data_IF_610126933899
#
_entry.id   IF_610126933899
#
_cell.length_a   1.000
_cell.length_b   1.000
_cell.length_c   1.000
_cell.angle_alpha   90.00
_cell.angle_beta   90.00
_cell.angle_gamma   90.00
#
_symmetry.space_group_name_H-M   'P 1'
#
loop_
_entity.id
_entity.type
_entity.pdbx_description
1 polymer ?
#
# COMPACT_ATOMS: atom_id res chain seq x y z
N UNK A 1 -15.07 22.06 13.41
CA UNK A 1 -14.46 21.54 12.53
C UNK A 1 -13.81 20.46 12.47
N UNK A 2 -12.53 19.85 13.76
CA UNK A 2 -11.95 19.20 13.87
C UNK A 2 -12.73 17.70 14.27
N UNK A 3 -14.24 17.94 14.79
CA UNK A 3 -14.70 16.87 15.25
C UNK A 3 -15.21 16.12 13.53
N UNK A 4 -15.88 16.71 12.67
CA UNK A 4 -16.09 16.52 11.43
C UNK A 4 -15.27 15.70 10.81
N UNK A 5 -14.17 16.59 10.72
CA UNK A 5 -13.04 15.95 10.05
C UNK A 5 -12.34 14.79 10.45
N UNK A 6 -12.56 14.76 12.16
CA UNK A 6 -12.02 13.13 12.62
C UNK A 6 -13.53 12.13 12.05
N UNK A 7 -14.82 12.18 11.93
CA UNK A 7 -15.72 11.38 11.56
C UNK A 7 -15.76 11.09 10.10
N UNK A 8 -15.67 11.82 9.53
CA UNK A 8 -15.00 11.66 7.94
C UNK A 8 -14.03 11.41 7.34
N UNK A 9 -12.78 11.60 8.21
CA UNK A 9 -11.45 10.37 7.90
C UNK A 9 -11.60 9.34 8.94
N UNK A 10 -12.48 8.85 10.08
CA UNK A 10 -12.89 7.49 10.36
C UNK A 10 -13.25 6.94 9.75
N UNK A 11 -14.50 6.94 8.80
CA UNK A 11 -15.32 6.68 7.66
C UNK A 11 -14.54 6.22 6.52
N UNK A 12 -13.84 6.99 5.79
CA UNK A 12 -12.72 6.45 4.78
C UNK A 12 -11.60 5.58 5.10
N UNK A 13 -11.52 5.12 6.58
CA UNK A 13 -9.99 4.13 7.11
C UNK A 13 -10.83 3.02 7.38
N UNK A 14 -11.60 3.07 7.40
CA UNK A 14 -12.88 2.26 7.75
C UNK A 14 -12.55 1.18 6.13
N UNK A 15 -13.13 1.64 5.35
CA UNK A 15 -12.98 1.97 4.11
C UNK A 15 -11.84 1.10 3.43
N UNK A 16 -10.59 1.75 3.87
CA UNK A 16 -9.94 1.66 3.23
C UNK A 16 -8.98 0.48 3.86
N UNK A 17 -9.25 -0.01 5.37
CA UNK A 17 -9.00 -1.26 6.19
C UNK A 17 -9.49 -2.42 5.10
N UNK A 18 -10.57 -2.35 5.12
CA UNK A 18 -11.90 -3.29 4.33
C UNK A 18 -11.44 -3.70 3.12
N UNK A 19 -10.65 -2.96 2.40
CA UNK A 19 -10.18 -3.10 0.85
C UNK A 19 -8.95 -4.26 0.94
N UNK A 20 -7.97 -3.36 2.19
CA UNK A 20 -6.61 -4.24 2.68
C UNK A 20 -7.07 -5.29 3.16
N UNK A 21 -7.82 -5.68 4.11
CA UNK A 21 -8.61 -7.09 4.20
C UNK A 21 -9.01 -7.80 3.06
N UNK A 22 -9.61 -7.46 1.95
CA UNK A 22 -9.77 -8.63 0.29
C UNK A 22 -8.92 -8.07 -0.08
N UNK A 23 -7.68 -8.01 -0.60
CA UNK A 23 -6.62 -7.76 -1.26
C UNK A 23 -5.70 -9.09 -0.12
N UNK A 24 -5.56 -8.94 0.87
CA UNK A 24 -4.95 -10.12 1.77
C UNK A 24 -5.50 -11.75 1.83
N UNK A 25 -7.40 -11.54 1.49
CA UNK A 25 -8.03 -12.87 1.02
C UNK A 25 -7.78 -12.88 -0.18
N UNK A 26 -7.29 -12.25 -1.23
CA UNK A 26 -6.99 -12.76 -2.28
C UNK A 26 -5.64 -13.22 -2.45
N UNK A 27 -4.62 -12.74 -1.77
CA UNK A 27 -3.15 -13.29 -2.08
C UNK A 27 -3.71 -15.15 -1.58
N UNK A 28 -4.68 -15.32 -0.18
CA UNK A 28 -4.61 -16.14 0.43
C UNK A 28 -5.60 -17.49 -0.44
N UNK A 29 -6.06 -16.98 -1.24
CA UNK A 29 -7.23 -17.55 -2.49
C UNK A 29 -6.26 -17.83 -3.80
N UNK A 30 -5.61 -17.28 -3.57
CA UNK A 30 -4.49 -17.28 -4.82
C UNK A 30 -3.64 -18.67 -4.33
N UNK A 31 -2.68 -19.29 -3.32
CA UNK A 31 -1.92 -19.92 -2.71
C UNK A 31 -2.72 -20.76 -2.60
N UNK A 32 -4.04 -21.15 -1.83
CA UNK A 32 -5.37 -22.16 -2.06
C UNK A 32 -5.37 -22.99 -3.29
N UNK A 33 -5.77 -21.91 -4.34
CA UNK A 33 -6.34 -22.45 -5.83
C UNK A 33 -4.79 -23.31 -6.28
N UNK A 34 -3.70 -22.94 -6.39
CA UNK A 34 -2.57 -23.66 -6.63
C UNK A 34 -2.10 -24.57 -5.98
N UNK A 35 -2.50 -25.12 -4.47
CA UNK A 35 -1.98 -26.29 -3.47
C UNK A 35 -2.37 -27.07 -4.13
N UNK A 36 -1.37 -28.55 -4.23
CA UNK A 36 -0.06 -28.42 -3.40
C UNK A 36 1.15 -27.98 -4.36
N UNK A 37 0.90 -27.44 -5.12
CA UNK A 37 1.89 -26.62 -5.75
C UNK A 37 1.76 -25.38 -5.59
N UNK A 38 3.23 -24.64 -5.41
CA UNK A 38 3.42 -23.40 -5.29
C UNK A 38 2.74 -22.17 -6.25
N UNK A 39 2.00 -21.21 -5.47
CA UNK A 39 1.61 -20.33 -6.63
C UNK A 39 2.78 -19.66 -7.40
N UNK A 40 3.70 -19.31 -7.09
CA UNK A 40 4.93 -18.75 -7.37
C UNK A 40 6.07 -19.67 -7.92
N UNK A 41 7.39 -19.84 -8.81
CA UNK A 41 8.22 -20.25 -8.88
C UNK A 41 9.36 -19.96 -7.52
N UNK A 42 10.54 -20.87 -7.94
CA UNK A 42 11.81 -20.48 -6.56
C UNK A 42 12.20 -19.07 -6.77
N UNK A 43 12.55 -19.09 -8.26
CA UNK A 43 12.86 -17.36 -8.69
C UNK A 43 12.40 -16.21 -8.33
N UNK A 44 11.19 -16.48 -8.34
CA UNK A 44 10.03 -15.13 -7.74
C UNK A 44 9.99 -14.99 -6.50
N UNK A 45 10.23 -16.33 -5.19
CA UNK A 45 10.28 -16.21 -4.00
C UNK A 45 11.17 -15.12 -3.45
N UNK A 46 12.42 -14.22 -3.57
CA UNK A 46 12.68 -13.31 -2.87
C UNK A 46 12.21 -12.39 -2.76
N UNK A 47 11.67 -12.31 -3.91
CA UNK A 47 11.24 -10.52 -4.04
C UNK A 47 10.19 -10.62 -4.14
N UNK A 48 9.10 -11.43 -3.75
CA UNK A 48 7.70 -11.75 -2.74
C UNK A 48 7.95 -11.89 -1.49
N UNK A 49 9.07 -12.79 -1.38
CA UNK A 49 9.63 -12.01 0.17
C UNK A 49 9.70 -11.01 0.87
N UNK A 50 10.63 -9.82 -0.02
CA UNK A 50 11.22 -8.49 0.29
C UNK A 50 8.94 -8.02 0.44
N UNK A 51 8.51 -7.98 -0.79
CA UNK A 51 7.27 -7.40 -0.43
C UNK A 51 6.46 -7.33 0.67
N UNK A 52 6.31 -8.92 1.07
CA UNK A 52 6.54 -9.50 2.60
C UNK A 52 6.17 -8.86 3.90
N UNK A 53 8.04 -9.14 3.84
CA UNK A 53 8.49 -8.38 4.67
C UNK A 53 8.39 -6.56 4.83
N UNK A 54 8.30 -5.88 4.05
CA UNK A 54 7.98 -4.81 3.24
C UNK A 54 6.54 -4.13 4.05
N UNK A 55 5.35 -5.37 3.36
CA UNK A 55 4.21 -4.57 4.16
C UNK A 55 3.57 -5.35 5.21
N UNK A 56 4.26 -6.18 5.80
CA UNK A 56 4.53 -6.69 7.62
C UNK A 56 4.49 -5.31 8.48
N UNK A 57 6.04 -5.01 8.22
CA UNK A 57 6.66 -3.58 8.46
C UNK A 57 5.38 -2.49 8.32
N UNK A 58 4.98 -2.18 7.88
CA UNK A 58 3.60 -1.21 7.50
C UNK A 58 2.91 -1.13 7.82
N UNK A 59 2.44 -2.72 7.88
CA UNK A 59 1.37 -2.98 8.93
C UNK A 59 1.56 -2.83 10.91
N UNK A 60 2.51 -2.77 11.25
CA UNK A 60 2.80 -2.44 12.51
C UNK A 60 3.30 -0.98 12.39
N UNK A 61 3.92 -0.12 11.55
CA UNK A 61 3.65 1.67 11.65
C UNK A 61 2.37 1.76 11.73
N UNK A 62 1.30 1.25 11.12
CA UNK A 62 0.16 1.69 10.67
C UNK A 62 -0.78 1.62 11.95
N UNK A 63 -0.59 0.15 12.65
CA UNK A 63 -1.22 0.49 14.45
C UNK A 63 -0.87 1.37 14.97
N UNK A 64 0.83 1.32 15.51
CA UNK A 64 1.31 2.09 15.82
C UNK A 64 0.99 4.00 15.33
N UNK A 65 0.87 4.69 14.53
CA UNK A 65 0.29 5.47 13.70
C UNK A 65 -1.09 6.27 14.62
N UNK A 66 -1.81 4.59 14.58
CA UNK A 66 -3.60 4.43 14.50
C UNK A 66 -3.41 5.10 15.86
N UNK A 67 -2.27 4.29 16.90
CA UNK A 67 -2.64 4.53 18.11
C UNK A 67 -2.47 5.78 19.06
N UNK A 68 -1.25 6.05 18.20
CA UNK A 68 -0.65 7.46 19.02
C UNK A 68 -1.04 8.89 18.36
N UNK A 69 -1.80 8.41 16.88
CA UNK A 69 -1.90 9.69 16.18
C UNK A 69 -0.02 10.28 15.77
N UNK A 70 0.38 9.62 15.43
CA UNK A 70 1.56 10.12 14.99
C UNK A 70 1.74 10.25 13.10
N UNK A 71 2.01 11.80 12.98
CA UNK A 71 2.34 12.30 11.66
C UNK A 71 3.32 11.74 10.83
N UNK A 72 4.46 11.82 12.26
CA UNK A 72 5.91 11.09 11.51
C UNK A 72 6.04 9.87 11.13
N UNK A 73 5.67 9.35 12.33
CA UNK A 73 5.10 7.79 11.30
C UNK A 73 4.41 7.55 10.09
N UNK A 74 3.18 8.42 10.15
CA UNK A 74 2.52 8.71 8.68
C UNK A 74 3.43 8.95 7.28
N UNK A 75 4.00 10.08 8.02
CA UNK A 75 5.19 10.13 6.70
C UNK A 75 6.35 9.75 6.21
N UNK A 76 6.46 9.08 7.37
CA UNK A 76 7.74 7.80 6.83
C UNK A 76 6.80 6.74 5.83
N UNK A 77 5.82 6.51 6.43
CA UNK A 77 5.13 5.21 5.64
C UNK A 77 4.91 5.57 3.61
N UNK A 78 4.42 6.62 3.87
CA UNK A 78 4.29 7.99 2.72
C UNK A 78 5.46 7.84 1.76
N UNK A 79 6.86 8.60 2.37
CA UNK A 79 8.53 8.45 1.96
C UNK A 79 8.34 6.75 1.71
N UNK A 80 8.14 5.55 2.25
CA UNK A 80 8.52 4.35 1.97
C UNK A 80 8.35 4.01 0.96
N UNK A 81 7.49 4.47 -0.34
CA UNK A 81 5.82 3.78 -1.37
C UNK A 81 6.88 3.10 -1.97
N UNK A 82 7.62 3.89 -2.45
CA UNK A 82 9.04 3.67 -4.18
C UNK A 82 9.33 2.08 -3.78
N UNK A 83 10.00 2.34 -2.38
CA UNK A 83 10.64 0.75 -2.59
C UNK A 83 9.59 -0.42 -3.02
N UNK A 84 8.50 -0.01 -2.74
CA UNK A 84 7.11 -1.35 -2.90
C UNK A 84 6.82 -1.06 -4.48
N UNK A 85 7.24 0.04 -4.79
CA UNK A 85 6.81 0.00 -6.41
C UNK A 85 8.25 -0.39 -7.29
N UNK A 86 8.57 -0.43 -6.82
CA UNK A 86 10.39 -0.73 -7.60
C UNK A 86 10.54 -2.27 -7.35
N UNK A 87 10.01 -3.06 -6.32
CA UNK A 87 9.69 -4.40 -5.96
C UNK A 87 8.35 -4.97 -6.77
N UNK A 88 7.60 -4.29 -6.70
CA UNK A 88 6.64 -4.60 -8.12
C UNK A 88 6.86 -4.68 -9.18
N UNK A 89 8.03 -3.84 -9.55
CA UNK A 89 8.09 -3.62 -11.10
C UNK A 89 9.12 -5.02 -11.56
N UNK A 90 9.45 -5.33 -10.64
CA UNK A 90 10.37 -6.56 -10.97
C UNK A 90 10.13 -7.86 -11.05
N UNK A 91 8.58 -7.63 -10.17
CA UNK A 91 7.83 -8.71 -10.69
C UNK A 91 7.55 -9.21 -12.02
N UNK A 92 7.26 -8.17 -13.01
CA UNK A 92 7.44 -7.79 -14.31
C UNK A 92 8.10 -9.10 -15.09
N UNK A 93 9.51 -8.58 -14.75
CA UNK A 93 10.37 -9.04 -15.43
C UNK A 93 10.51 -10.79 -14.78
N UNK A 94 10.23 -11.07 -13.95
CA UNK A 94 9.99 -12.30 -13.28
C UNK A 94 9.24 -13.10 -13.87
N UNK A 95 7.77 -12.70 -14.69
CA UNK A 95 6.50 -12.80 -15.19
C UNK A 95 6.97 -13.48 -16.32
N UNK A 96 7.93 -12.73 -17.33
CA UNK A 96 8.28 -12.65 -18.58
C UNK A 96 9.38 -13.19 -18.76
N UNK A 97 9.83 -14.37 -17.75
CA UNK A 97 10.81 -15.29 -18.41
C UNK A 97 10.02 -16.55 -18.44
N UNK A 98 10.96 -17.21 -19.25
CA UNK A 98 10.91 -18.36 -20.46
C UNK A 98 11.01 -19.64 -19.61
N UNK A 99 11.24 -19.51 -18.22
CA UNK A 99 11.23 -20.63 -17.75
C UNK A 99 10.59 -21.00 -16.65
N UNK A 100 8.85 -20.01 -16.67
CA UNK A 100 7.82 -20.30 -15.54
C UNK A 100 6.61 -20.80 -16.72
N UNK A 101 5.38 -21.51 -16.10
CA UNK A 101 4.56 -21.78 -16.87
C UNK A 101 3.53 -20.66 -16.79
N UNK A 102 2.16 -20.48 -17.92
CA UNK A 102 1.76 -19.35 -18.14
C UNK A 102 0.54 -19.16 -16.83
N UNK A 103 0.44 -20.27 -15.95
CA UNK A 103 -0.39 -19.92 -14.82
C UNK A 103 0.63 -19.22 -13.90
N UNK A 104 1.72 -19.45 -13.73
CA UNK A 104 2.85 -18.42 -12.72
C UNK A 104 2.79 -17.58 -13.18
N UNK A 105 2.90 -16.74 -14.90
CA UNK A 105 3.20 -15.91 -14.87
C UNK A 105 1.82 -14.99 -14.74
N UNK A 106 0.44 -16.05 -14.36
CA UNK A 106 -0.85 -14.87 -14.32
C UNK A 106 -0.68 -15.23 -12.77
N UNK A 107 -0.28 -15.55 -11.79
CA UNK A 107 -0.25 -15.77 -10.40
C UNK A 107 0.78 -14.88 -10.25
N UNK A 108 1.79 -14.45 -10.82
CA UNK A 108 3.20 -13.69 -10.57
C UNK A 108 2.53 -12.08 -10.60
N UNK A 109 1.56 -11.84 -11.49
CA UNK A 109 1.31 -10.45 -11.77
C UNK A 109 0.34 -10.41 -11.12
N UNK A 110 -0.81 -11.15 -10.54
CA UNK A 110 -1.83 -10.93 -9.99
C UNK A 110 -1.64 -10.88 -8.23
N UNK A 111 -0.99 -11.49 -7.84
CA UNK A 111 -0.05 -11.65 -6.68
C UNK A 111 0.56 -10.11 -6.36
N UNK A 112 1.89 -9.88 -7.11
CA UNK A 112 2.35 -8.53 -7.23
C UNK A 112 1.28 -7.17 -6.96
N UNK A 113 0.49 -7.81 -8.15
CA UNK A 113 -0.48 -5.92 -8.15
C UNK A 113 -0.83 -6.05 -6.63
N UNK A 114 -1.71 -7.24 -6.09
CA UNK A 114 -2.35 -7.56 -4.88
C UNK A 114 -1.79 -7.18 -3.54
N UNK A 115 -0.05 -7.17 -3.73
CA UNK A 115 0.86 -6.88 -3.07
C UNK A 115 0.96 -5.25 -2.98
N UNK A 116 1.15 -4.66 -4.17
CA UNK A 116 1.57 -3.21 -4.64
C UNK A 116 -0.06 -2.57 -3.64
N UNK A 117 -1.22 -3.08 -4.32
CA UNK A 117 -2.25 -2.25 -3.84
C UNK A 117 -2.56 -2.48 -2.50
N UNK A 118 -2.27 -3.41 -1.82
CA UNK A 118 -1.80 -2.96 0.22
C UNK A 118 -1.10 -1.75 0.54
N UNK A 119 -0.22 -1.62 -0.05
CA UNK A 119 0.81 -0.37 -0.19
C UNK A 119 0.23 0.75 -0.18
N UNK A 120 0.10 0.71 -1.33
CA UNK A 120 -1.20 1.82 -1.76
C UNK A 120 -2.23 2.34 -0.63
N UNK A 121 -3.02 1.32 -0.33
CA UNK A 121 -3.99 1.55 1.00
C UNK A 121 -3.18 2.14 1.99
N UNK A 122 -2.23 1.32 2.48
CA UNK A 122 -1.38 2.00 3.56
C UNK A 122 -1.04 3.34 3.51
N UNK A 123 -0.69 3.51 2.22
CA UNK A 123 -0.28 4.92 2.31
C UNK A 123 -1.60 5.82 2.52
N UNK A 124 -2.61 5.64 1.91
CA UNK A 124 -3.32 6.20 1.94
C UNK A 124 -4.17 6.80 3.85
N UNK A 125 -4.08 5.48 4.14
CA UNK A 125 -4.43 5.54 5.53
C UNK A 125 -3.51 6.29 6.48
N UNK A 126 -2.24 6.36 5.99
CA UNK A 126 -0.78 7.78 6.15
C UNK A 126 -1.23 8.90 5.68
N UNK A 127 -2.03 9.45 5.17
CA UNK A 127 -2.10 10.32 4.14
C UNK A 127 -3.51 11.03 5.13
N UNK A 128 -4.58 9.78 5.37
CA UNK A 128 -5.69 10.44 6.45
C UNK A 128 -5.38 10.71 8.12
N UNK A 129 -4.17 10.17 8.32
CA UNK A 129 -3.84 10.35 9.75
C UNK A 129 -2.71 11.45 9.70
N UNK A 130 -2.20 11.75 8.70
CA UNK A 130 -1.40 13.72 8.75
C UNK A 130 -2.70 14.18 8.70
N UNK A 131 -4.05 14.33 7.73
CA UNK A 131 -4.93 15.34 7.50
C UNK A 131 -5.48 15.53 9.00
N UNK A 132 -5.81 14.43 9.77
CA UNK A 132 -6.49 14.31 11.20
C UNK A 132 -5.74 15.39 12.06
N UNK A 133 -4.47 15.16 12.31
CA UNK A 133 -3.54 15.99 12.85
C UNK A 133 -3.05 17.00 12.58
N UNK A 134 -2.73 17.48 11.18
CA UNK A 134 -2.48 18.90 10.76
C UNK A 134 -3.92 19.43 10.35
N UNK A 135 -4.52 19.03 9.44
CA UNK A 135 -5.28 19.55 9.23
C UNK A 135 -5.33 20.03 7.61
N UNK A 136 -4.13 19.88 7.11
CA UNK A 136 -3.67 19.95 5.54
C UNK A 136 -4.23 18.49 5.08
N UNK A 137 -4.68 18.49 4.09
CA UNK A 137 -4.49 17.39 2.79
C UNK A 137 -3.26 17.16 2.13
N UNK A 138 -2.48 16.20 2.11
CA UNK A 138 -1.78 16.10 1.32
C UNK A 138 -1.72 15.90 -0.04
N UNK A 139 -2.92 15.46 -0.41
CA UNK A 139 -3.48 15.00 -1.42
C UNK A 139 -4.11 16.44 -2.52
N UNK A 140 -3.96 17.40 -1.73
CA UNK A 140 -4.50 18.73 -2.37
C UNK A 140 -3.23 20.00 -2.44
N UNK A 141 -2.80 20.31 -3.77
CA UNK A 141 -1.34 21.16 -3.52
C UNK A 141 -1.87 22.58 -2.66
N UNK A 142 -1.34 22.76 -2.31
CA UNK A 142 -1.33 24.43 -1.35
C UNK A 142 -2.37 25.28 -2.28
N UNK A 143 -3.00 26.14 -2.15
CA UNK A 143 -3.71 27.23 -2.97
C UNK A 143 -2.18 27.95 -3.17
N UNK A 144 -1.97 28.20 -4.94
CA UNK A 144 -1.28 29.32 -5.03
C UNK A 144 -1.60 30.77 -4.66
N UNK A 145 -0.65 30.84 -3.52
CA UNK A 145 -0.60 32.11 -3.29
C UNK A 145 -0.63 32.72 -4.55
N UNK A 146 -2.23 33.56 -5.13
CA UNK A 146 -1.91 34.30 -5.96
C UNK A 146 -1.58 35.84 -5.81
N UNK A 147 0.23 35.82 -5.34
CA UNK A 147 0.34 36.89 -4.93
C UNK A 147 -0.38 38.37 -5.64
N UNK A 148 -1.07 38.73 -4.94
CA UNK A 148 -1.62 40.58 -5.02
C UNK A 148 -0.02 41.41 -5.51
N UNK A 149 0.05 41.42 -6.57
CA UNK A 149 0.72 42.48 -7.51
C UNK A 149 0.03 43.86 -6.98
N UNK A 150 0.23 44.70 -6.39
CA UNK A 150 -0.40 45.49 -5.86
C UNK A 150 0.71 46.31 -6.25
N UNK A 151 0.59 47.00 -7.87
CA UNK A 151 1.52 48.60 -7.99
C UNK A 151 0.70 49.60 -7.56
#
# INVERSE_FOLDING_TARGET
ATDLRVVVSTMRLASTFERMGDLARHVAEAARRTYPAAAIPESAQPVFAEMIDFLDNTADQLVAMLSDRDAKTAEAIILADDKLDNLHHQTFDLALSDDITRQQTVDIVLLGRFLERLGDHAVSAARRVVYIVSGFDPTKEPARDEGTDID
#
